data_IF_521598475737
#
_entry.id   IF_521598475737
#
_cell.length_a   1.000
_cell.length_b   1.000
_cell.length_c   1.000
_cell.angle_alpha   90.00
_cell.angle_beta   90.00
_cell.angle_gamma   90.00
#
_symmetry.space_group_name_H-M   'P 1'
#
loop_
_entity.id
_entity.type
_entity.pdbx_description
1 polymer ?
#
# COMPACT_ATOMS: atom_id res chain seq x y z
N UNK A 1 -24.95 -37.74 -19.04
CA UNK A 1 -24.00 -36.76 -19.82
C UNK A 1 -23.65 -37.54 -21.43
N UNK A 2 -24.16 -37.12 -22.46
CA UNK A 2 -23.47 -38.03 -23.52
C UNK A 2 -22.25 -37.81 -23.64
N UNK A 3 -21.44 -38.90 -24.56
CA UNK A 3 -20.04 -38.65 -24.88
C UNK A 3 -19.47 -37.67 -25.66
N UNK A 4 -20.44 -36.80 -26.56
CA UNK A 4 -20.39 -35.34 -27.10
C UNK A 4 -20.15 -34.20 -25.58
N UNK A 5 -21.51 -34.28 -24.58
CA UNK A 5 -21.04 -33.39 -23.46
C UNK A 5 -20.08 -33.29 -22.90
N UNK A 6 -19.40 -34.49 -22.31
CA UNK A 6 -17.73 -34.43 -21.99
C UNK A 6 -17.02 -34.00 -22.77
N UNK A 7 -16.95 -34.52 -24.00
CA UNK A 7 -15.50 -33.00 -24.60
C UNK A 7 -16.06 -32.04 -24.69
N UNK A 8 -17.47 -31.47 -24.88
CA UNK A 8 -17.18 -29.83 -24.74
C UNK A 8 -16.79 -29.05 -23.61
N UNK A 9 -17.16 -29.90 -22.40
CA UNK A 9 -16.73 -29.86 -21.06
C UNK A 9 -15.42 -29.59 -21.08
N UNK A 10 -14.59 -30.60 -21.52
CA UNK A 10 -12.92 -30.07 -21.74
C UNK A 10 -12.34 -29.26 -22.27
N UNK A 11 -13.09 -29.09 -23.53
CA UNK A 11 -12.54 -27.70 -24.19
C UNK A 11 -12.82 -26.31 -23.41
N UNK A 12 -13.97 -26.48 -22.82
CA UNK A 12 -14.20 -25.27 -21.75
C UNK A 12 -13.40 -24.77 -21.08
N UNK A 13 -12.84 -25.56 -20.35
CA UNK A 13 -11.82 -25.93 -19.36
C UNK A 13 -10.52 -25.52 -19.88
N UNK A 14 -10.31 -26.42 -20.62
CA UNK A 14 -8.59 -25.44 -21.37
C UNK A 14 -8.71 -24.44 -21.85
N UNK A 15 -9.66 -23.99 -22.40
CA UNK A 15 -10.02 -22.43 -23.14
C UNK A 15 -9.66 -21.28 -21.67
N UNK A 16 -10.72 -21.63 -20.76
CA UNK A 16 -10.55 -20.77 -19.58
C UNK A 16 -9.53 -20.75 -18.81
N UNK A 17 -8.72 -22.13 -18.85
CA UNK A 17 -7.19 -22.24 -18.40
C UNK A 17 -6.05 -21.11 -19.06
N UNK A 18 -6.24 -20.91 -20.29
CA UNK A 18 -5.74 -20.06 -21.43
C UNK A 18 -6.41 -19.10 -21.23
N UNK A 19 -7.59 -18.59 -20.96
CA UNK A 19 -7.93 -16.92 -20.51
C UNK A 19 -7.56 -16.68 -19.32
N UNK A 20 -6.99 -17.70 -18.00
CA UNK A 20 -6.39 -17.52 -16.87
C UNK A 20 -4.91 -16.90 -16.81
N UNK A 21 -4.46 -17.83 -17.94
CA UNK A 21 -3.07 -17.87 -17.74
C UNK A 21 -2.60 -16.90 -18.64
N UNK A 22 -3.46 -15.94 -19.98
CA UNK A 22 -3.03 -14.92 -20.10
C UNK A 22 -3.42 -13.87 -19.13
N UNK A 23 -4.61 -13.43 -18.65
CA UNK A 23 -5.02 -12.90 -17.44
C UNK A 23 -3.67 -12.57 -16.98
N UNK A 24 -2.96 -13.85 -16.33
CA UNK A 24 -2.11 -13.33 -15.09
C UNK A 24 -0.50 -12.58 -16.50
N UNK A 25 -0.76 -13.69 -17.09
CA UNK A 25 0.60 -12.83 -18.37
C UNK A 25 0.57 -11.17 -18.59
N UNK A 26 -0.77 -10.82 -18.82
CA UNK A 26 -1.02 -9.51 -18.65
C UNK A 26 -0.53 -8.53 -18.13
N UNK A 27 -0.38 -8.97 -16.57
CA UNK A 27 0.34 -8.41 -15.33
C UNK A 27 1.99 -8.28 -15.28
N UNK A 28 2.49 -8.86 -16.48
CA UNK A 28 3.66 -8.41 -16.48
C UNK A 28 4.59 -8.38 -18.16
N UNK A 29 4.45 -7.07 -18.24
CA UNK A 29 5.56 -6.28 -19.43
C UNK A 29 5.37 -7.02 -20.71
N UNK A 30 4.64 -7.51 -20.95
CA UNK A 30 4.40 -8.42 -22.01
C UNK A 30 3.37 -8.24 -22.76
N UNK A 31 2.85 -6.48 -22.91
CA UNK A 31 1.86 -6.23 -23.57
C UNK A 31 1.53 -6.85 -25.09
N UNK A 32 2.68 -6.39 -25.55
CA UNK A 32 2.72 -6.25 -27.01
C UNK A 32 2.80 -7.19 -28.20
N UNK A 33 3.48 -8.34 -27.54
CA UNK A 33 3.37 -9.58 -28.09
C UNK A 33 1.85 -10.59 -27.81
N UNK A 34 1.69 -10.33 -26.58
CA UNK A 34 0.35 -10.84 -26.34
C UNK A 34 -1.13 -10.75 -27.10
N UNK A 35 -0.99 -9.21 -27.11
CA UNK A 35 -2.01 -8.66 -28.07
C UNK A 35 -2.14 -9.10 -29.42
N UNK A 36 -0.77 -9.03 -30.13
CA UNK A 36 -0.70 -9.88 -31.16
C UNK A 36 -0.93 -10.70 -31.70
N UNK A 37 -0.85 -12.10 -30.34
CA UNK A 37 -0.80 -13.21 -30.30
C UNK A 37 -2.68 -13.46 -30.26
N UNK A 38 -3.29 -12.73 -29.34
CA UNK A 38 -4.83 -12.67 -29.31
C UNK A 38 -5.35 -12.36 -30.48
N UNK A 39 -4.49 -11.37 -31.75
CA UNK A 39 -5.55 -10.92 -32.49
C UNK A 39 -5.32 -12.02 -33.80
N UNK A 40 -4.15 -12.99 -33.99
CA UNK A 40 -3.85 -13.59 -34.53
C UNK A 40 -4.48 -15.08 -34.56
N UNK A 41 -5.14 -15.19 -32.86
CA UNK A 41 -5.39 -16.32 -32.61
C UNK A 41 -7.09 -16.02 -33.00
N UNK A 42 -7.52 -14.74 -32.38
CA UNK A 42 -8.81 -14.61 -33.21
C UNK A 42 -9.13 -15.20 -34.66
N UNK A 43 -7.66 -14.49 -35.27
CA UNK A 43 -8.09 -14.22 -36.83
C UNK A 43 -8.46 -15.61 -37.18
N UNK A 44 -7.50 -16.73 -37.11
CA UNK A 44 -7.50 -17.89 -36.92
C UNK A 44 -8.63 -18.87 -36.86
N UNK A 45 -9.12 -18.53 -35.23
CA UNK A 45 -10.24 -18.74 -35.25
C UNK A 45 -11.40 -18.88 -35.83
N UNK A 46 -11.44 -17.00 -36.48
CA UNK A 46 -12.32 -16.70 -37.78
C UNK A 46 -12.43 -17.32 -39.03
N UNK A 47 -11.03 -17.69 -39.61
CA UNK A 47 -10.93 -18.46 -40.83
C UNK A 47 -11.22 -19.92 -40.97
N UNK A 48 -10.72 -20.45 -39.59
CA UNK A 48 -11.14 -21.56 -39.38
C UNK A 48 -13.10 -22.00 -39.52
N UNK A 49 -13.82 -20.97 -38.55
CA UNK A 49 -14.82 -20.81 -38.72
C UNK A 49 -15.71 -20.60 -40.13
N UNK A 50 -14.64 -19.67 -40.72
CA UNK A 50 -15.57 -19.24 -41.73
C UNK A 50 -14.78 -20.53 -43.44
N UNK A 51 -13.87 -21.02 -42.81
CA UNK A 51 -13.56 -22.42 -43.61
C UNK A 51 -14.69 -22.99 -42.82
N UNK A 52 -14.71 -23.70 -41.92
CA UNK A 52 -16.04 -24.30 -41.89
C UNK A 52 -17.76 -24.05 -42.33
N UNK A 53 -17.54 -22.81 -42.56
CA UNK A 53 -18.80 -22.71 -43.63
C UNK A 53 -18.75 -23.07 -45.19
N UNK A 54 -17.80 -23.00 -45.61
CA UNK A 54 -17.64 -23.88 -46.73
C UNK A 54 -17.87 -25.10 -46.95
N UNK A 55 -18.62 -25.84 -47.65
CA UNK A 55 -19.35 -26.80 -47.35
C UNK A 55 -18.35 -28.08 -48.04
N UNK A 56 -17.53 -28.66 -47.19
CA UNK A 56 -17.40 -29.70 -47.10
C UNK A 56 -18.56 -30.51 -47.27
N UNK A 57 -19.31 -31.12 -48.63
CA UNK A 57 -19.38 -32.14 -49.33
C UNK A 57 -18.98 -33.30 -48.87
N UNK A 58 -18.19 -33.73 -47.94
CA UNK A 58 -17.75 -35.06 -47.77
C UNK A 58 -18.43 -36.26 -46.67
N UNK A 59 -19.17 -37.06 -47.53
CA UNK A 59 -19.35 -38.08 -46.38
C UNK A 59 -21.26 -37.87 -45.95
N UNK A 60 -21.81 -37.26 -46.78
CA UNK A 60 -23.73 -37.18 -46.84
C UNK A 60 -24.51 -37.41 -45.51
N UNK A 61 -23.53 -36.66 -44.79
CA UNK A 61 -24.12 -36.07 -43.39
C UNK A 61 -24.54 -34.93 -43.43
N UNK A 62 -25.94 -34.46 -43.34
CA UNK A 62 -26.73 -32.92 -43.18
C UNK A 62 -26.60 -32.41 -41.22
N UNK A 63 -25.35 -31.77 -41.34
CA UNK A 63 -25.37 -31.16 -40.02
C UNK A 63 -25.84 -30.13 -40.39
N UNK A 64 -27.18 -29.54 -39.30
CA UNK A 64 -27.36 -27.86 -39.22
C UNK A 64 -27.37 -27.68 -38.12
N UNK A 65 -26.75 -26.20 -38.43
CA UNK A 65 -25.97 -25.16 -37.69
C UNK A 65 -27.44 -24.55 -36.79
N UNK A 66 -28.17 -24.99 -36.30
CA UNK A 66 -28.97 -24.14 -35.86
C UNK A 66 -28.91 -23.82 -34.68
N UNK A 67 -27.68 -24.09 -33.83
CA UNK A 67 -27.34 -24.29 -32.31
C UNK A 67 -26.53 -22.94 -32.22
N UNK A 68 -25.56 -22.06 -32.94
CA UNK A 68 -25.05 -21.14 -33.16
C UNK A 68 -25.64 -19.89 -33.84
N UNK A 69 -27.02 -19.50 -33.74
CA UNK A 69 -27.19 -18.35 -34.53
C UNK A 69 -27.24 -17.45 -33.48
N UNK A 70 -27.67 -17.27 -32.15
CA UNK A 70 -27.60 -16.31 -31.45
C UNK A 70 -26.31 -15.58 -30.56
N UNK A 71 -25.82 -16.92 -30.21
CA UNK A 71 -24.39 -16.50 -29.50
C UNK A 71 -23.22 -15.72 -30.24
N UNK A 72 -22.96 -16.03 -31.90
CA UNK A 72 -21.95 -15.27 -32.48
C UNK A 72 -22.25 -14.14 -32.78
N UNK A 73 -23.39 -13.18 -32.67
CA UNK A 73 -23.52 -11.82 -32.82
C UNK A 73 -22.99 -11.01 -31.31
N UNK A 74 -23.40 -11.51 -30.05
CA UNK A 74 -22.96 -11.26 -28.86
C UNK A 74 -21.41 -11.11 -28.65
N UNK A 75 -20.92 -11.98 -29.50
CA UNK A 75 -19.39 -12.09 -29.33
C UNK A 75 -18.94 -11.25 -30.34
N UNK A 76 -19.39 -11.28 -31.42
CA UNK A 76 -19.25 -10.16 -32.45
C UNK A 76 -19.01 -8.90 -32.12
N UNK A 77 -19.94 -8.44 -31.27
CA UNK A 77 -20.02 -7.09 -30.46
C UNK A 77 -19.08 -7.08 -29.41
N UNK A 78 -18.89 -7.80 -28.60
CA UNK A 78 -17.83 -7.79 -27.25
C UNK A 78 -16.92 -7.37 -28.27
N UNK A 79 -16.05 -8.28 -29.17
CA UNK A 79 -14.95 -8.15 -29.51
C UNK A 79 -14.81 -6.85 -30.29
N UNK A 80 -15.85 -5.68 -30.76
CA UNK A 80 -15.70 -4.66 -31.52
C UNK A 80 -15.70 -3.78 -30.58
N UNK A 81 -16.88 -3.84 -29.15
CA UNK A 81 -16.56 -2.96 -28.05
C UNK A 81 -15.17 -3.23 -27.45
N UNK A 82 -14.58 -3.97 -27.52
CA UNK A 82 -12.99 -4.28 -26.60
C UNK A 82 -12.21 -3.65 -27.48
N UNK A 83 -12.30 -3.80 -28.92
CA UNK A 83 -11.12 -3.09 -29.78
C UNK A 83 -11.41 -1.66 -30.02
N UNK A 84 -12.57 -1.03 -29.73
CA UNK A 84 -13.00 0.33 -29.86
C UNK A 84 -12.12 0.52 -28.35
N UNK A 85 -12.39 0.20 -27.59
CA UNK A 85 -11.92 0.66 -25.78
C UNK A 85 -10.22 0.58 -25.89
N UNK A 86 -9.59 -1.07 -26.88
CA UNK A 86 -8.62 -0.63 -26.54
C UNK A 86 -8.09 1.03 -27.83
N UNK A 87 -8.37 0.81 -28.74
CA UNK A 87 -8.55 2.04 -29.76
C UNK A 87 -8.62 3.11 -28.51
N UNK A 88 -9.20 3.27 -27.90
CA UNK A 88 -9.95 4.78 -27.05
C UNK A 88 -8.65 4.72 -26.27
N UNK A 89 -8.10 3.71 -25.08
CA UNK A 89 -6.96 3.94 -24.69
C UNK A 89 -5.71 4.17 -25.23
N UNK A 90 -5.14 4.19 -26.65
CA UNK A 90 -4.06 4.50 -27.45
C UNK A 90 -4.53 5.63 -28.38
N UNK A 91 -5.48 6.17 -27.62
CA UNK A 91 -5.56 7.54 -28.69
C UNK A 91 -5.16 8.89 -27.18
N UNK A 92 -5.66 8.20 -25.83
CA UNK A 92 -5.43 8.91 -25.08
C UNK A 92 -3.73 8.67 -24.18
N UNK A 93 -3.11 7.41 -24.96
CA UNK A 93 -1.42 7.48 -24.51
C UNK A 93 -0.70 8.70 -25.22
N UNK A 94 -1.73 8.58 -26.59
CA UNK A 94 -0.77 9.70 -27.69
C UNK A 94 -0.88 11.11 -27.19
N UNK A 95 -1.74 11.60 -26.93
CA UNK A 95 -2.18 12.75 -26.08
C UNK A 95 -1.54 13.12 -24.97
N UNK A 96 -1.19 12.15 -23.94
CA UNK A 96 -0.20 12.29 -22.71
C UNK A 96 1.01 12.41 -23.26
N UNK A 97 1.63 11.75 -24.28
CA UNK A 97 2.72 12.05 -25.09
C UNK A 97 3.02 13.48 -25.51
N UNK A 98 2.15 13.68 -26.23
CA UNK A 98 2.11 14.79 -26.99
C UNK A 98 2.68 15.96 -25.49
N UNK A 99 1.30 16.29 -25.13
CA UNK A 99 1.80 17.10 -23.93
C UNK A 99 2.80 16.65 -23.07
N UNK A 100 3.40 15.47 -22.75
CA UNK A 100 4.58 15.31 -21.69
C UNK A 100 6.06 15.95 -22.91
N UNK A 101 5.77 16.05 -24.42
CA UNK A 101 6.66 16.20 -25.14
C UNK A 101 6.47 17.76 -25.08
N UNK A 102 5.63 18.74 -25.14
CA UNK A 102 5.32 20.21 -25.25
C UNK A 102 5.86 20.24 -23.58
N UNK A 103 5.71 20.32 -22.92
CA UNK A 103 6.00 20.29 -21.48
C UNK A 103 7.55 20.48 -20.79
N UNK A 104 8.27 19.22 -21.78
CA UNK A 104 9.67 19.31 -21.86
C UNK A 104 10.11 20.00 -22.58
N UNK A 105 9.49 20.62 -23.90
CA UNK A 105 10.34 21.65 -24.85
C UNK A 105 9.82 23.17 -23.87
N UNK A 106 9.03 23.37 -23.27
CA UNK A 106 8.85 24.40 -22.12
C UNK A 106 9.45 24.74 -21.03
N UNK A 107 9.90 23.57 -20.17
CA UNK A 107 11.18 23.23 -19.67
C UNK A 107 12.41 23.93 -19.71
N UNK A 108 13.06 22.96 -21.45
CA UNK A 108 13.94 23.78 -21.84
C UNK A 108 14.22 24.94 -22.26
N UNK A 109 12.94 25.10 -22.87
CA UNK A 109 12.77 26.92 -23.40
C UNK A 109 13.19 27.74 -22.02
N UNK A 110 13.19 27.28 -20.67
CA UNK A 110 12.98 28.26 -19.30
C UNK A 110 11.33 28.55 -18.75
N UNK A 111 10.74 28.15 -19.73
CA UNK A 111 9.14 27.95 -19.61
C UNK A 111 8.53 27.43 -18.34
N UNK A 112 9.44 27.31 -17.01
CA UNK A 112 9.46 26.35 -16.64
C UNK A 112 8.00 26.46 -15.91
N UNK A 113 7.43 27.39 -15.11
CA UNK A 113 6.19 27.87 -14.78
C UNK A 113 4.68 26.79 -15.74
N UNK A 114 4.96 27.07 -17.08
CA UNK A 114 4.41 26.71 -17.58
C UNK A 114 4.56 25.03 -18.21
N UNK A 115 5.62 24.57 -17.67
CA UNK A 115 6.09 22.79 -17.86
C UNK A 115 5.46 22.37 -16.54
N UNK A 116 5.44 23.22 -15.07
CA UNK A 116 5.17 22.48 -14.10
C UNK A 116 3.55 22.50 -14.63
N UNK A 117 2.65 23.33 -14.67
CA UNK A 117 1.68 23.18 -14.36
C UNK A 117 1.07 22.00 -15.40
N UNK A 118 1.22 21.79 -16.49
CA UNK A 118 1.47 20.58 -17.46
C UNK A 118 1.81 19.47 -16.72
N UNK A 119 2.79 19.54 -15.69
CA UNK A 119 3.31 18.34 -15.23
C UNK A 119 2.21 18.00 -13.88
N UNK A 120 1.68 18.85 -13.26
CA UNK A 120 0.46 18.86 -12.39
C UNK A 120 -0.60 18.15 -13.06
N UNK A 121 -1.07 18.55 -14.30
CA UNK A 121 -2.70 18.12 -14.56
C UNK A 121 -1.72 16.82 -15.21
N UNK A 122 -1.24 16.34 -15.97
CA UNK A 122 -0.32 14.93 -16.50
C UNK A 122 -0.56 14.27 -14.87
N UNK A 123 0.16 14.09 -14.19
CA UNK A 123 -0.07 13.49 -12.06
C UNK A 123 -1.20 13.40 -11.87
N UNK A 124 -2.14 14.48 -11.83
CA UNK A 124 -3.67 14.88 -11.55
C UNK A 124 -4.33 13.62 -12.79
N UNK A 125 -4.54 14.02 -13.76
CA UNK A 125 -5.19 13.47 -14.65
C UNK A 125 -4.47 12.12 -15.40
N UNK A 126 -3.51 11.87 -15.46
CA UNK A 126 -3.28 10.53 -16.34
C UNK A 126 -2.23 9.82 -15.71
N UNK A 127 -1.97 10.02 -14.24
CA UNK A 127 -0.70 8.90 -13.87
C UNK A 127 -0.98 7.86 -14.33
N UNK A 128 -2.07 6.96 -14.46
CA UNK A 128 -2.18 5.82 -15.11
C UNK A 128 -1.84 5.35 -16.42
N UNK A 129 -1.96 6.86 -17.13
CA UNK A 129 -1.11 6.16 -18.28
C UNK A 129 0.22 6.47 -18.47
N UNK A 130 0.53 7.52 -17.37
CA UNK A 130 2.25 7.92 -17.13
C UNK A 130 2.88 6.10 -17.10
N UNK A 131 3.67 5.44 -17.39
CA UNK A 131 4.15 4.57 -17.35
C UNK A 131 5.38 5.17 -16.07
N UNK A 132 6.24 3.91 -14.80
CA UNK A 132 6.59 4.38 -13.87
C UNK A 132 7.95 5.80 -13.83
N UNK A 133 8.49 5.25 -15.41
CA UNK A 133 9.50 5.86 -15.96
C UNK A 133 9.57 7.37 -16.03
N UNK A 134 8.13 7.50 -16.55
CA UNK A 134 7.66 8.92 -17.29
C UNK A 134 7.52 9.85 -15.61
N UNK A 135 6.69 9.15 -14.96
CA UNK A 135 6.25 9.58 -13.39
C UNK A 135 7.64 9.69 -12.21
N UNK A 136 8.30 9.60 -12.46
CA UNK A 136 9.86 9.96 -11.82
C UNK A 136 10.36 10.77 -12.50
N UNK A 137 11.04 11.20 -13.64
CA UNK A 137 11.01 12.19 -14.29
C UNK A 137 10.32 13.32 -14.17
N UNK A 138 8.91 13.56 -13.83
CA UNK A 138 7.92 14.24 -14.21
C UNK A 138 8.04 15.01 -12.63
N UNK A 139 8.17 13.89 -11.65
CA UNK A 139 8.36 14.04 -10.30
C UNK A 139 9.34 15.18 -9.56
N UNK A 140 10.64 14.27 -10.20
CA UNK A 140 12.18 15.17 -9.94
C UNK A 140 11.55 16.63 -10.45
N UNK A 141 10.95 17.19 -11.76
CA UNK A 141 11.17 18.48 -11.97
C UNK A 141 10.36 19.12 -11.00
N UNK A 142 9.50 18.54 -10.76
CA UNK A 142 8.76 19.21 -9.55
C UNK A 142 9.08 19.72 -8.50
N UNK A 143 9.87 18.79 -8.13
CA UNK A 143 10.43 18.97 -6.81
C UNK A 143 11.43 19.74 -7.02
N UNK A 144 12.30 19.63 -8.25
CA UNK A 144 13.76 20.40 -8.51
C UNK A 144 13.26 21.96 -8.31
N UNK A 145 11.50 22.06 -9.10
CA UNK A 145 11.16 23.52 -9.25
C UNK A 145 10.49 24.02 -8.23
N UNK A 146 9.65 23.55 -7.36
CA UNK A 146 9.39 24.16 -5.98
C UNK A 146 10.66 24.47 -4.98
N UNK A 147 11.69 23.29 -5.11
CA UNK A 147 12.40 24.05 -4.09
C UNK A 147 13.44 24.97 -4.85
N UNK A 148 13.65 25.07 -5.91
CA UNK A 148 13.82 26.72 -6.14
C UNK A 148 13.44 27.77 -6.02
N UNK A 149 12.00 27.74 -5.96
CA UNK A 149 11.18 28.86 -6.27
C UNK A 149 11.02 29.04 -4.64
N UNK A 150 11.87 28.28 -3.62
CA UNK A 150 11.61 28.22 -2.07
C UNK A 150 10.20 27.98 -1.38
N UNK A 151 9.50 27.18 -2.24
CA UNK A 151 7.88 26.78 -1.99
C UNK A 151 8.25 25.22 -1.46
N UNK A 152 9.33 25.09 -0.22
CA UNK A 152 9.41 23.75 0.60
C UNK A 152 7.91 22.98 0.88
N UNK A 153 7.01 23.33 1.07
CA UNK A 153 6.06 22.61 1.47
C UNK A 153 5.46 21.80 0.27
N UNK A 154 5.56 22.03 -1.07
CA UNK A 154 5.16 21.45 -2.44
C UNK A 154 6.11 21.11 -2.76
N UNK A 155 7.75 21.16 -2.77
CA UNK A 155 8.44 20.32 -2.50
C UNK A 155 8.56 19.11 -1.82
N UNK A 156 8.30 19.51 -0.14
CA UNK A 156 8.51 17.84 0.35
C UNK A 156 7.02 16.74 0.19
N UNK A 157 5.75 17.97 -0.60
CA UNK A 157 4.59 16.99 -0.34
C UNK A 157 5.08 16.11 -1.98
N UNK A 158 5.79 16.36 -3.04
CA UNK A 158 6.53 16.02 -4.11
C UNK A 158 6.99 14.69 -3.54
N UNK A 159 7.78 15.16 -2.33
CA UNK A 159 9.25 13.72 -2.20
C UNK A 159 8.50 13.00 -1.58
N UNK A 160 7.38 13.18 -0.90
CA UNK A 160 6.17 12.34 0.17
C UNK A 160 5.77 11.11 -0.93
N UNK A 161 5.19 11.98 -2.05
CA UNK A 161 4.36 11.11 -2.79
C UNK A 161 5.33 10.08 -3.49
N UNK A 162 7.07 10.57 -4.02
CA UNK A 162 8.02 9.98 -4.23
C UNK A 162 8.49 8.79 -3.28
N UNK A 163 8.32 9.09 -2.65
CA UNK A 163 9.10 7.98 -1.10
C UNK A 163 8.20 6.73 -1.17
N UNK A 164 6.77 6.76 -0.95
CA UNK A 164 5.07 6.67 -0.58
C UNK A 164 4.89 5.34 -1.73
N UNK A 165 5.64 6.12 -3.17
CA UNK A 165 5.69 5.06 -4.62
C UNK A 165 6.77 4.67 -4.87
N UNK A 166 7.67 4.70 -3.64
CA UNK A 166 9.13 3.97 -3.61
C UNK A 166 10.09 4.28 -5.19
N UNK A 167 9.80 5.44 -5.55
CA UNK A 167 10.70 6.50 -6.60
C UNK A 167 12.39 6.54 -6.03
N UNK A 168 13.23 6.15 -6.51
CA UNK A 168 14.39 6.24 -6.34
C UNK A 168 14.59 7.61 -7.95
N UNK A 169 14.57 8.68 -7.17
CA UNK A 169 14.77 9.91 -8.04
C UNK A 169 16.52 9.74 -8.25
N UNK A 170 16.84 10.70 -8.95
CA UNK A 170 17.96 11.59 -9.64
C UNK A 170 17.91 12.85 -9.47
N UNK A 171 19.04 13.74 -8.93
CA UNK A 171 18.72 15.04 -9.56
C UNK A 171 20.09 15.77 -9.71
N UNK A 172 20.09 16.53 -11.01
CA UNK A 172 20.95 17.09 -11.49
C UNK A 172 21.80 18.37 -10.92
N UNK A 173 21.03 19.20 -10.08
CA UNK A 173 21.19 20.17 -9.22
C UNK A 173 21.59 19.72 -8.22
N UNK A 174 22.67 19.94 -7.25
CA UNK A 174 23.52 19.41 -6.17
C UNK A 174 22.35 19.58 -4.75
N UNK A 175 21.93 21.21 -4.71
CA UNK A 175 21.19 21.80 -3.85
C UNK A 175 19.71 20.98 -3.54
N UNK A 176 19.22 20.45 -4.64
CA UNK A 176 18.17 19.93 -4.72
C UNK A 176 18.54 18.65 -4.20
N UNK A 177 19.27 17.39 -4.90
CA UNK A 177 20.23 16.70 -4.47
C UNK A 177 20.27 16.09 -3.10
N UNK A 178 21.00 17.24 -2.37
CA UNK A 178 21.21 17.66 -0.71
C UNK A 178 19.89 17.49 0.31
N UNK A 179 18.47 18.76 -0.13
CA UNK A 179 17.46 18.72 -0.30
C UNK A 179 16.62 17.50 0.14
N UNK A 180 16.79 16.29 -1.17
CA UNK A 180 16.12 15.04 -0.99
C UNK A 180 16.62 14.02 -0.61
N UNK A 181 17.59 14.04 -0.41
CA UNK A 181 18.64 13.01 0.83
C UNK A 181 17.99 13.17 2.18
N UNK A 182 18.67 14.84 2.45
CA UNK A 182 17.81 14.58 4.00
C UNK A 182 16.52 14.71 4.09
N UNK A 183 15.69 15.14 3.46
CA UNK A 183 13.89 14.34 3.22
C UNK A 183 14.23 12.94 3.79
N UNK A 184 14.77 11.90 2.65
CA UNK A 184 14.63 10.56 2.94
C UNK A 184 15.50 9.58 4.41
N UNK A 185 16.55 10.78 4.79
CA UNK A 185 16.87 10.43 6.28
C UNK A 185 16.27 10.93 7.44
N UNK A 186 15.37 12.06 7.08
CA UNK A 186 14.58 12.29 8.23
C UNK A 186 12.91 11.16 8.28
N UNK A 187 12.72 10.54 7.06
CA UNK A 187 11.69 9.84 6.61
C UNK A 187 12.43 8.24 7.30
N UNK A 188 13.54 7.81 6.95
CA UNK A 188 13.65 6.89 7.33
C UNK A 188 13.79 6.93 9.23
N UNK A 189 14.23 8.00 9.57
CA UNK A 189 14.68 8.07 10.97
C UNK A 189 13.31 8.52 11.74
N UNK A 190 12.10 8.89 11.09
CA UNK A 190 10.65 8.52 11.69
C UNK A 190 10.17 7.16 11.32
N UNK A 191 10.18 6.61 10.71
CA UNK A 191 10.15 5.03 10.46
C UNK A 191 10.87 4.22 11.07
N UNK A 192 11.69 4.85 11.48
CA UNK A 192 12.69 3.63 12.96
C UNK A 192 12.24 4.00 14.30
N UNK A 193 12.17 5.53 14.20
CA UNK A 193 11.41 6.13 15.73
C UNK A 193 9.67 5.16 15.74
N UNK A 194 8.98 5.11 14.43
CA UNK A 194 7.57 4.36 14.45
C UNK A 194 7.85 3.28 15.20
N UNK A 195 8.66 2.44 14.31
CA UNK A 195 8.95 0.44 14.57
C UNK A 195 9.42 0.98 16.04
N UNK A 196 10.62 1.49 16.70
CA UNK A 196 11.05 1.14 17.77
C UNK A 196 9.38 1.27 18.99
N UNK A 197 8.45 2.50 18.54
CA UNK A 197 7.46 2.93 19.25
C UNK A 197 6.35 1.76 19.15
N UNK A 198 6.31 0.67 18.41
CA UNK A 198 5.40 -0.09 18.23
C UNK A 198 6.41 -1.31 19.21
N UNK A 199 7.65 -1.29 19.34
CA UNK A 199 8.36 -2.31 19.88
C UNK A 199 8.08 -1.91 21.25
N UNK A 200 8.41 -0.51 21.74
CA UNK A 200 8.11 -0.07 22.83
C UNK A 200 6.34 -0.10 23.22
N UNK A 201 5.19 -0.23 22.50
CA UNK A 201 3.78 -0.53 23.16
C UNK A 201 3.63 -1.88 22.79
N UNK A 202 5.08 -2.78 22.62
CA UNK A 202 5.14 -4.12 23.03
C UNK A 202 5.67 -4.23 24.42
N UNK A 203 5.82 -3.21 25.03
CA UNK A 203 7.11 -3.54 26.43
C UNK A 203 5.79 -4.29 27.28
N UNK A 204 6.53 -4.97 28.40
CA UNK A 204 5.76 -6.51 29.29
C UNK A 204 4.96 -5.27 30.25
N UNK A 205 3.89 -6.08 31.05
CA UNK A 205 3.32 -6.16 31.61
C UNK A 205 4.34 -5.81 33.24
N UNK A 206 5.63 -6.30 32.85
CA UNK A 206 7.12 -6.38 34.10
C UNK A 206 7.38 -4.79 34.18
N UNK A 207 7.51 -4.10 33.15
CA UNK A 207 7.89 -3.14 33.23
C UNK A 207 7.11 -2.02 33.95
N UNK A 208 5.91 -2.29 33.24
CA UNK A 208 4.43 -1.31 33.98
C UNK A 208 4.09 -1.53 35.54
N UNK A 209 4.82 -2.74 35.73
CA UNK A 209 4.64 -3.32 37.43
C UNK A 209 6.24 -3.07 38.01
N UNK A 210 6.84 -3.32 37.79
CA UNK A 210 8.11 -2.88 38.11
C UNK A 210 8.10 -1.41 38.64
N UNK A 211 7.31 -0.09 37.72
CA UNK A 211 7.97 1.28 37.70
C UNK A 211 6.63 1.52 38.39
N UNK A 212 5.23 0.82 38.61
CA UNK A 212 4.22 1.21 39.80
C UNK A 212 4.41 1.03 40.62
N UNK A 213 5.62 -0.27 41.20
CA UNK A 213 6.39 -0.48 42.60
C UNK A 213 7.28 0.63 43.31
N UNK A 214 8.24 1.46 42.13
CA UNK A 214 9.06 2.31 42.61
C UNK A 214 8.26 3.81 43.00
N UNK A 215 7.26 3.83 41.82
CA UNK A 215 6.00 5.29 42.55
C UNK A 215 5.44 4.78 43.79
N UNK A 216 4.64 3.72 44.22
CA UNK A 216 4.31 3.61 45.11
C UNK A 216 5.21 3.46 46.14
N UNK A 217 6.32 2.57 46.34
CA UNK A 217 7.41 2.95 46.87
C UNK A 217 7.74 4.67 47.73
N UNK A 218 7.51 5.26 46.52
CA UNK A 218 8.22 6.69 47.25
C UNK A 218 7.15 7.34 47.73
N UNK A 219 5.76 6.87 47.70
CA UNK A 219 4.39 7.50 48.22
C UNK A 219 4.30 7.23 50.02
N UNK A 220 4.87 6.11 49.71
CA UNK A 220 5.08 5.52 51.18
C UNK A 220 5.65 6.21 52.59
N UNK A 221 4.70 6.11 53.33
CA UNK A 221 5.46 7.07 55.04
C UNK A 221 6.98 6.34 55.24
N UNK A 222 6.96 5.41 54.82
CA UNK A 222 8.40 4.61 55.71
C UNK A 222 8.78 3.47 53.81
N UNK A 223 9.29 4.15 53.22
CA UNK A 223 9.70 3.29 52.18
C UNK A 223 10.53 2.16 51.79
N UNK A 224 11.31 2.29 52.58
CA UNK A 224 12.40 1.25 53.25
C UNK A 224 11.65 -0.33 53.58
N UNK A 225 10.40 0.14 54.38
CA UNK A 225 9.56 -0.91 54.89
C UNK A 225 8.68 -1.85 53.77
N UNK A 226 8.64 -1.07 52.61
CA UNK A 226 7.84 -1.72 51.42
C UNK A 226 8.33 -3.01 50.93
N UNK A 227 7.13 -3.87 51.03
CA UNK A 227 7.26 -5.90 50.55
C UNK A 227 6.01 -5.52 49.56
N UNK A 228 6.56 -6.18 48.15
CA UNK A 228 5.38 -6.40 47.03
C UNK A 228 5.21 -7.82 47.17
N UNK A 229 5.76 -8.52 47.77
CA UNK A 229 5.66 -10.34 47.88
C UNK A 229 5.89 -10.60 46.51
N UNK A 230 5.29 -11.81 46.30
CA UNK A 230 5.13 -12.60 44.97
C UNK A 230 4.46 -12.75 43.70
N UNK A 231 3.90 -11.62 44.37
CA UNK A 231 3.04 -11.24 42.95
C UNK A 231 3.26 -10.76 41.21
N UNK A 232 2.89 -11.59 40.85
CA UNK A 232 3.48 -11.64 39.11
C UNK A 232 2.32 -10.40 38.43
N UNK A 233 3.28 -9.48 37.00
CA UNK A 233 2.57 -8.84 36.73
C UNK A 233 1.50 -8.71 35.80
N UNK A 234 1.29 -9.65 35.03
CA UNK A 234 0.17 -10.18 34.45
C UNK A 234 -0.79 -10.17 35.29
N UNK A 235 -0.87 -11.01 36.70
CA UNK A 235 -2.31 -10.81 37.65
C UNK A 235 -2.23 -9.34 38.00
N UNK A 236 -1.59 -8.25 37.91
CA UNK A 236 -1.51 -7.17 38.75
C UNK A 236 -1.37 -5.85 37.70
N UNK A 237 -1.30 -6.14 36.35
CA UNK A 237 -1.53 -4.88 35.14
C UNK A 237 -2.14 -5.18 34.24
N UNK A 238 -3.07 -4.50 33.84
CA UNK A 238 -4.02 -4.26 32.46
C UNK A 238 -3.23 -3.04 31.61
N UNK A 239 -3.28 -3.55 30.53
CA UNK A 239 -3.17 -2.65 29.43
C UNK A 239 -4.16 -1.57 28.90
N UNK A 240 -4.57 -0.71 29.41
CA UNK A 240 -5.69 0.06 29.07
C UNK A 240 -5.81 0.82 27.58
N UNK A 241 -4.40 1.31 27.07
CA UNK A 241 -4.04 2.18 25.74
C UNK A 241 -2.63 1.51 25.25
N UNK A 242 -2.29 1.81 24.16
CA UNK A 242 -0.99 1.63 23.33
C UNK A 242 0.11 1.67 24.50
N UNK A 243 -0.13 2.44 25.02
CA UNK A 243 1.28 3.22 25.83
C UNK A 243 0.39 3.85 27.39
N UNK A 244 -0.47 2.87 27.77
CA UNK A 244 -1.50 3.43 29.13
C UNK A 244 -1.44 1.54 29.67
N UNK A 245 -0.78 1.44 31.01
CA UNK A 245 -1.17 1.11 31.97
C UNK A 245 -2.19 1.22 33.62
N UNK A 246 -2.38 0.71 33.74
CA UNK A 246 -3.21 0.25 34.96
C UNK A 246 -2.71 -0.82 36.07
N UNK A 247 -2.40 -0.68 37.39
CA UNK A 247 -1.64 -2.13 38.10
C UNK A 247 -2.27 -1.86 39.40
N UNK A 248 -2.73 -2.81 39.64
CA UNK A 248 -3.47 -3.11 41.12
C UNK A 248 -3.03 -4.30 41.76
N UNK A 249 -2.51 -3.88 42.70
CA UNK A 249 -1.99 -4.50 43.50
C UNK A 249 -2.09 -4.17 45.27
N UNK A 250 -1.14 -5.15 46.02
CA UNK A 250 -1.20 -4.68 47.21
C UNK A 250 0.45 -4.43 47.73
N UNK A 251 0.37 -3.94 48.90
CA UNK A 251 2.26 -3.41 49.38
C UNK A 251 1.72 -3.50 50.91
N UNK A 252 2.58 -4.47 51.35
CA UNK A 252 2.79 -4.69 53.40
C UNK A 252 4.15 -3.32 53.29
N UNK A 253 3.60 -2.82 54.06
CA UNK A 253 4.28 -1.50 54.86
C UNK A 253 3.97 -1.39 56.30
N UNK A 254 5.01 -0.79 56.64
CA UNK A 254 5.18 -0.54 58.34
C UNK A 254 4.37 0.75 58.46
N UNK A 255 3.67 1.14 59.14
CA UNK A 255 3.34 2.13 60.16
C UNK A 255 4.09 3.01 61.26
N UNK A 256 3.82 4.43 61.70
CA UNK A 256 4.75 4.83 62.28
C UNK A 256 4.67 3.92 63.73
N UNK A 257 3.73 3.05 63.87
CA UNK A 257 3.66 2.05 65.16
C UNK A 257 4.84 1.16 65.15
N UNK A 258 5.17 0.76 64.32
CA UNK A 258 6.33 -0.10 63.45
C UNK A 258 5.34 -1.47 63.08
N UNK A 259 4.12 -1.26 63.02
CA UNK A 259 3.07 -2.67 62.66
C UNK A 259 2.85 -2.63 61.30
N UNK A 260 3.22 -3.86 60.64
CA UNK A 260 3.32 -4.06 59.01
C UNK A 260 1.36 -3.76 58.78
N UNK A 261 0.99 -3.27 57.84
CA UNK A 261 0.22 -3.28 57.27
C UNK A 261 -0.34 -3.48 55.63
N UNK A 262 -1.23 -4.09 55.44
CA UNK A 262 -1.07 -4.40 54.02
C UNK A 262 -2.28 -3.21 53.24
N UNK A 263 -1.62 -2.83 52.61
CA UNK A 263 -2.28 -1.74 51.31
C UNK A 263 -2.16 -2.27 50.15
N UNK A 264 -4.03 -2.14 49.34
CA UNK A 264 -4.14 -2.13 48.31
C UNK A 264 -3.90 -1.04 47.72
N UNK A 265 -3.66 -0.94 46.48
CA UNK A 265 -3.17 0.57 45.60
C UNK A 265 -3.54 -0.20 44.13
N UNK A 266 -4.18 1.38 43.70
CA UNK A 266 -4.47 0.84 42.17
C UNK A 266 -3.44 2.34 41.55
N UNK A 267 -2.59 2.15 40.72
CA UNK A 267 -1.44 3.27 39.70
C UNK A 267 -2.19 3.42 37.81
N UNK A 268 -2.13 4.23 37.84
CA UNK A 268 -2.21 4.66 36.54
C UNK A 268 -0.91 5.28 35.81
N UNK A 269 -0.38 4.51 34.82
CA UNK A 269 1.01 4.71 34.18
C UNK A 269 0.83 4.89 32.95
N UNK A 270 1.70 6.06 32.25
CA UNK A 270 1.85 6.03 30.47
C UNK A 270 3.02 6.25 30.98
N UNK A 271 3.59 5.24 29.25
CA UNK A 271 4.92 5.61 29.39
C UNK A 271 4.96 6.49 28.05
N UNK A 272 6.02 7.17 28.48
CA UNK A 272 6.04 8.47 27.03
C UNK A 272 7.20 8.32 26.52
N UNK A 273 8.03 7.55 26.59
CA UNK A 273 8.72 6.64 25.55
C UNK A 273 10.42 6.77 26.02
N UNK A 274 11.89 6.26 25.42
CA UNK A 274 13.11 6.23 26.12
C UNK A 274 13.10 6.18 27.43
N UNK A 275 12.70 5.15 27.93
CA UNK A 275 12.48 4.15 29.19
C UNK A 275 12.17 5.18 30.13
N UNK A 276 11.33 6.17 30.16
CA UNK A 276 10.67 7.24 30.75
C UNK A 276 9.00 7.12 31.17
N UNK A 277 8.52 7.06 32.61
CA UNK A 277 7.18 6.67 32.80
C UNK A 277 6.65 7.70 33.35
N UNK A 278 5.57 7.90 33.28
CA UNK A 278 4.86 9.43 33.91
C UNK A 278 3.79 8.92 34.24
N UNK A 279 3.60 8.91 36.07
CA UNK A 279 2.33 9.18 37.05
C UNK A 279 1.44 9.80 36.34
N UNK A 280 0.23 9.07 36.18
CA UNK A 280 -0.63 10.16 35.94
C UNK A 280 -1.85 9.57 36.93
N UNK A 281 -1.71 8.98 38.06
CA UNK A 281 -2.51 8.94 39.10
C UNK A 281 -2.81 7.58 39.66
N UNK A 282 -2.67 7.75 41.37
CA UNK A 282 -2.65 7.00 42.22
C UNK A 282 -3.96 6.79 43.12
N UNK A 283 -4.55 5.82 43.28
CA UNK A 283 -5.68 5.40 44.46
C UNK A 283 -5.23 4.33 45.15
N UNK A 284 -5.70 4.69 46.64
CA UNK A 284 -5.81 3.84 47.34
C UNK A 284 -6.77 3.57 47.74
N UNK A 285 -6.84 1.79 47.69
CA UNK A 285 -7.73 1.04 47.68
C UNK A 285 -8.58 0.63 49.22
N UNK A 286 -9.67 0.84 49.55
CA UNK A 286 -10.03 0.34 50.87
C UNK A 286 -10.35 -0.83 51.18
#
# INVERSE_FOLDING_TARGET
MSQEEKTVSKWVFVLWGFIILMVIGVIGELHVLGTVLLAGMALTCMLMLALKNVRMKVLGIEVIPNAFKHGTKRWLIFVMLFSLLIMAMKIDERGVNRELKEANVAWNNGERQKAVMTYQQLLDGSKALLGMKRQKAITARLISYYHEVENDRLAKQYAEDAFKNKFELRFTDEKTAAFYDEFLDNKKAEANKAERMKDYASRSLDDAFAMAKVFIKQNLKSPKSASFGWQKAEDCTEKVNENGYVVQCYVDAKNPLGVEIRNHFKVTLMYVGEEQWMLVGIEHLK
#
